data_IF_184635044365
#
_entry.id   IF_184635044365
#
_cell.length_a   1.000
_cell.length_b   1.000
_cell.length_c   1.000
_cell.angle_alpha   90.00
_cell.angle_beta   90.00
_cell.angle_gamma   90.00
#
_symmetry.space_group_name_H-M   'P 1'
#
loop_
_entity.id
_entity.type
_entity.pdbx_description
1 polymer ?
#
# COMPACT_ATOMS: atom_id res chain seq x y z
N UNK A 1 4.45 37.08 55.57
CA UNK A 1 3.10 38.13 55.40
C UNK A 1 2.62 37.09 54.44
N UNK A 2 1.58 36.31 55.06
CA UNK A 2 0.64 35.74 54.59
C UNK A 2 -0.14 36.64 53.57
N UNK A 3 -0.11 36.61 51.87
CA UNK A 3 -0.76 36.89 50.89
C UNK A 3 -2.50 36.34 51.62
N UNK A 4 -3.23 36.70 52.12
CA UNK A 4 -4.62 36.47 52.33
C UNK A 4 -4.96 36.28 50.81
N UNK A 5 -5.52 35.61 50.21
CA UNK A 5 -6.23 35.02 48.90
C UNK A 5 -7.69 35.57 49.31
N UNK A 6 -7.89 37.04 48.44
CA UNK A 6 -9.36 37.28 48.59
C UNK A 6 -10.16 35.78 48.97
N UNK A 7 -11.05 36.27 49.79
CA UNK A 7 -12.33 34.58 49.89
C UNK A 7 -13.06 34.73 48.69
N UNK A 8 -13.57 35.50 48.23
CA UNK A 8 -14.42 35.54 46.98
C UNK A 8 -13.35 35.42 45.27
N UNK A 9 -12.42 34.89 45.61
CA UNK A 9 -11.89 33.91 44.27
C UNK A 9 -11.43 32.78 44.19
N UNK A 10 -12.31 32.03 45.19
CA UNK A 10 -11.45 30.58 45.33
C UNK A 10 -13.40 30.34 44.55
N UNK A 11 -14.09 30.70 44.91
CA UNK A 11 -15.65 29.95 44.72
C UNK A 11 -15.99 30.28 43.32
N UNK A 12 -15.16 30.56 42.49
CA UNK A 12 -16.05 30.68 40.50
C UNK A 12 -14.77 30.28 39.62
N UNK A 13 -13.92 29.53 40.39
CA UNK A 13 -12.80 28.87 39.37
C UNK A 13 -13.38 27.48 38.54
N UNK A 14 -13.30 27.91 37.44
CA UNK A 14 -13.20 26.48 36.41
C UNK A 14 -12.26 25.23 37.05
N UNK A 15 -13.10 23.71 36.87
CA UNK A 15 -12.26 22.58 37.28
C UNK A 15 -11.79 22.38 36.90
N UNK A 16 -10.23 22.89 35.69
CA UNK A 16 -9.76 22.88 35.00
C UNK A 16 -8.36 23.78 36.11
N UNK A 17 -8.86 25.07 36.30
CA UNK A 17 -7.62 25.73 37.47
C UNK A 17 -7.08 25.34 38.62
N UNK A 18 -6.21 24.89 38.82
CA UNK A 18 -5.51 24.56 39.97
C UNK A 18 -5.09 25.59 41.30
N UNK A 19 -5.03 25.22 42.14
CA UNK A 19 -4.47 25.91 43.52
C UNK A 19 -2.73 26.19 43.11
N UNK A 20 -2.16 27.42 43.82
CA UNK A 20 -1.09 28.08 44.08
C UNK A 20 -0.14 26.48 44.88
N UNK A 21 1.01 25.83 44.02
CA UNK A 21 1.54 24.40 44.62
C UNK A 21 0.93 23.13 44.58
N UNK A 22 -0.37 22.94 43.65
CA UNK A 22 -0.94 22.15 43.58
C UNK A 22 -0.01 21.39 41.92
N UNK A 23 -0.60 20.52 41.12
CA UNK A 23 -0.34 19.94 39.87
C UNK A 23 -0.59 20.47 38.71
N UNK A 24 -0.76 21.14 37.55
CA UNK A 24 -1.44 21.97 36.95
C UNK A 24 -2.43 20.76 35.66
N UNK A 25 -3.59 20.41 36.46
CA UNK A 25 -3.92 19.64 35.42
C UNK A 25 -4.52 19.97 33.89
N UNK A 26 -4.54 21.11 34.08
CA UNK A 26 -5.20 21.73 32.51
C UNK A 26 -3.79 21.66 31.33
N UNK A 27 -2.73 22.17 32.25
CA UNK A 27 -1.45 21.98 31.68
C UNK A 27 -0.92 20.54 31.16
N UNK A 28 -0.96 19.83 32.00
CA UNK A 28 -1.26 17.70 31.72
C UNK A 28 -1.91 17.34 30.43
N UNK A 29 -3.20 17.90 31.11
CA UNK A 29 -4.13 17.16 29.89
C UNK A 29 -3.36 17.58 27.90
N UNK A 30 -3.18 19.96 27.97
CA UNK A 30 -2.59 19.93 26.80
C UNK A 30 -1.39 19.12 26.55
N UNK A 31 -0.67 18.67 27.03
CA UNK A 31 0.51 18.58 27.27
C UNK A 31 0.72 16.91 26.25
N UNK A 32 -0.73 16.04 26.87
CA UNK A 32 -0.59 15.08 25.82
C UNK A 32 -1.80 15.19 25.23
N UNK A 33 -2.31 16.13 25.36
CA UNK A 33 -3.30 16.49 23.54
C UNK A 33 -2.59 16.69 22.82
N UNK A 34 -1.72 17.44 22.86
CA UNK A 34 -0.65 18.03 21.80
C UNK A 34 0.36 17.11 20.95
N UNK A 35 0.56 15.90 21.94
CA UNK A 35 1.39 14.76 21.45
C UNK A 35 0.97 14.17 20.83
N UNK A 36 -0.33 13.67 21.70
CA UNK A 36 -1.45 13.12 20.36
C UNK A 36 -1.36 13.66 19.30
N UNK A 37 -1.59 14.91 18.98
CA UNK A 37 -2.28 15.59 17.77
C UNK A 37 -1.04 15.67 17.33
N UNK A 38 0.06 15.83 17.87
CA UNK A 38 1.19 15.83 16.81
C UNK A 38 1.38 14.46 16.36
N UNK A 39 1.60 13.30 16.73
CA UNK A 39 1.42 12.23 15.65
C UNK A 39 0.41 11.82 15.29
N UNK A 40 -1.08 12.17 15.51
CA UNK A 40 -2.03 12.29 14.59
C UNK A 40 -2.01 13.07 13.37
N UNK A 41 -1.38 14.82 13.54
CA UNK A 41 -1.36 15.42 12.28
C UNK A 41 -0.16 14.55 11.45
N UNK A 42 1.17 14.29 12.28
CA UNK A 42 2.15 13.89 11.65
C UNK A 42 1.95 12.98 10.51
N UNK A 43 0.68 11.62 11.58
CA UNK A 43 0.97 10.16 10.40
C UNK A 43 0.03 10.48 9.23
N UNK A 44 -1.13 11.36 9.81
CA UNK A 44 -2.27 11.66 8.54
C UNK A 44 -1.66 12.44 7.22
N UNK A 45 -0.59 13.61 7.86
CA UNK A 45 0.36 14.39 6.54
C UNK A 45 1.42 13.19 5.58
N UNK A 46 1.91 12.57 6.50
CA UNK A 46 2.76 11.40 5.84
C UNK A 46 1.52 10.18 4.95
N UNK A 47 0.51 10.16 5.59
CA UNK A 47 -0.89 9.22 4.85
C UNK A 47 -0.94 9.74 3.33
N UNK A 48 -1.55 11.19 3.94
CA UNK A 48 -2.07 12.42 2.39
C UNK A 48 -1.17 12.32 1.48
N UNK A 49 0.66 12.17 1.98
CA UNK A 49 1.34 12.44 1.02
C UNK A 49 1.49 11.15 0.05
N UNK A 50 1.40 9.92 0.84
CA UNK A 50 1.64 8.67 -0.11
C UNK A 50 0.56 8.47 -0.81
N UNK A 51 -0.42 9.33 -0.83
CA UNK A 51 -1.67 8.39 -1.75
C UNK A 51 -1.67 8.97 -2.94
N UNK A 52 -0.73 9.49 -3.74
CA UNK A 52 -0.51 9.79 -5.40
C UNK A 52 0.44 8.62 -5.34
N UNK A 53 1.03 7.79 -4.93
CA UNK A 53 1.96 6.55 -4.81
C UNK A 53 0.91 4.93 -4.83
N UNK A 54 -0.09 5.39 -4.10
CA UNK A 54 -1.50 4.15 -3.61
C UNK A 54 -2.17 4.03 -4.37
N UNK A 55 -2.40 5.00 -5.64
CA UNK A 55 -2.89 5.51 -6.68
C UNK A 55 -2.73 4.79 -7.93
N UNK A 56 -1.36 5.45 -8.07
CA UNK A 56 -0.62 4.44 -9.51
C UNK A 56 -0.41 3.57 -9.59
N UNK A 57 -0.28 2.57 -8.35
CA UNK A 57 -0.21 0.79 -8.68
C UNK A 57 -0.89 0.39 -9.05
N UNK A 58 -2.14 0.83 -9.65
CA UNK A 58 -2.64 -0.24 -10.83
C UNK A 58 -2.64 0.21 -12.20
N UNK A 59 -1.65 1.03 -12.47
CA UNK A 59 -1.17 1.76 -13.15
C UNK A 59 0.51 1.38 -13.99
N UNK A 60 0.76 1.71 -15.11
CA UNK A 60 2.18 1.20 -16.10
C UNK A 60 3.34 1.56 -15.23
N UNK A 61 4.27 0.30 -15.04
CA UNK A 61 5.49 0.62 -14.32
C UNK A 61 6.07 1.80 -14.60
N UNK A 62 5.74 2.53 -15.74
CA UNK A 62 6.86 3.76 -15.70
C UNK A 62 6.01 4.76 -14.69
N UNK A 63 4.71 4.80 -15.30
CA UNK A 63 3.44 5.89 -14.22
C UNK A 63 4.05 5.96 -12.83
N UNK A 64 3.89 4.44 -12.36
CA UNK A 64 4.01 4.35 -10.69
C UNK A 64 5.33 4.91 -10.62
N UNK A 65 6.68 4.64 -11.57
CA UNK A 65 8.25 5.43 -11.17
C UNK A 65 7.87 6.35 -10.98
N UNK A 66 7.00 7.40 -12.24
CA UNK A 66 7.37 8.70 -12.41
C UNK A 66 6.64 9.37 -10.77
N UNK A 67 5.47 8.80 -10.51
CA UNK A 67 4.24 9.36 -9.45
C UNK A 67 4.67 9.05 -7.75
N UNK A 68 5.69 7.95 -8.24
CA UNK A 68 6.61 7.96 -6.29
C UNK A 68 7.88 8.76 -7.00
N UNK A 69 8.31 9.30 -7.69
CA UNK A 69 9.45 9.79 -7.58
C UNK A 69 8.91 11.42 -7.56
N UNK A 70 7.74 12.12 -7.77
CA UNK A 70 7.01 13.09 -7.54
C UNK A 70 6.69 13.69 -6.38
N UNK A 71 5.71 11.84 -5.56
CA UNK A 71 5.67 12.42 -4.41
C UNK A 71 7.31 12.27 -3.36
N UNK A 72 8.06 12.06 -3.40
CA UNK A 72 9.46 11.93 -2.69
C UNK A 72 10.26 13.29 -3.46
N UNK A 73 10.04 13.72 -4.07
CA UNK A 73 10.71 15.41 -4.50
C UNK A 73 9.88 16.14 -3.89
N UNK A 74 8.47 16.09 -3.68
CA UNK A 74 7.15 16.60 -2.55
C UNK A 74 7.61 16.79 -1.66
N UNK A 75 8.08 15.77 -0.36
CA UNK A 75 8.27 15.34 1.00
C UNK A 75 9.87 15.62 1.00
N UNK A 76 10.85 15.81 0.02
CA UNK A 76 12.34 16.34 0.12
C UNK A 76 12.18 17.93 0.47
N UNK A 77 10.88 18.54 -0.56
CA UNK A 77 11.29 19.73 -0.82
C UNK A 77 10.59 20.66 0.04
N UNK A 78 9.24 20.45 0.50
CA UNK A 78 8.06 20.12 0.80
C UNK A 78 7.51 21.48 0.18
N UNK A 79 7.00 21.30 -1.42
CA UNK A 79 6.32 22.26 -2.15
C UNK A 79 5.49 21.06 -2.64
N UNK A 80 4.01 21.67 -2.42
CA UNK A 80 3.10 20.76 -2.47
C UNK A 80 2.27 20.95 -3.94
N UNK A 81 3.04 21.77 -4.85
CA UNK A 81 2.67 21.71 -6.53
C UNK A 81 3.31 20.00 -6.98
N UNK A 82 4.52 19.58 -6.60
CA UNK A 82 5.07 18.48 -7.03
C UNK A 82 3.80 17.47 -6.47
N UNK A 83 2.82 17.36 -5.21
CA UNK A 83 1.98 16.21 -4.79
C UNK A 83 1.10 16.61 -5.53
N UNK A 84 0.68 17.68 -5.88
CA UNK A 84 -0.75 17.96 -6.39
C UNK A 84 -0.31 17.34 -7.95
N UNK A 85 0.47 17.73 -8.86
CA UNK A 85 1.18 17.18 -10.24
C UNK A 85 1.38 15.31 -9.88
N UNK A 86 1.53 14.84 -8.98
CA UNK A 86 1.26 13.18 -8.71
C UNK A 86 0.30 12.85 -8.46
N UNK A 87 -1.03 14.00 -7.90
CA UNK A 87 -2.16 13.47 -7.82
C UNK A 87 -2.87 13.19 -9.47
N UNK A 88 -2.62 14.29 -10.15
CA UNK A 88 -3.39 14.67 -11.39
C UNK A 88 -2.96 13.28 -12.08
N UNK A 89 -1.71 13.23 -11.88
CA UNK A 89 -0.80 12.57 -13.02
C UNK A 89 -1.54 10.85 -12.36
N UNK A 90 -2.05 10.93 -11.12
CA UNK A 90 -1.87 9.45 -10.89
C UNK A 90 -3.23 9.06 -10.83
N UNK A 91 -4.24 10.22 -11.69
CA UNK A 91 -5.69 9.81 -11.72
C UNK A 91 -5.96 10.27 -13.08
N UNK A 92 -5.34 10.16 -14.10
CA UNK A 92 -5.35 10.27 -15.17
C UNK A 92 -4.51 8.85 -15.76
N UNK A 93 -5.09 8.01 -16.89
CA UNK A 93 -4.90 6.85 -16.58
C UNK A 93 -3.54 7.28 -18.09
N UNK A 94 -2.75 7.15 -18.39
CA UNK A 94 -2.10 7.38 -19.20
C UNK A 94 -1.75 5.98 -20.54
N UNK A 95 -2.24 6.00 -21.71
CA UNK A 95 -2.07 4.92 -22.35
C UNK A 95 -0.34 4.22 -22.73
N UNK A 96 -0.30 2.78 -22.80
CA UNK A 96 1.18 2.25 -23.07
C UNK A 96 1.34 2.63 -24.52
N UNK A 97 1.86 4.03 -24.32
CA UNK A 97 2.76 4.24 -25.97
C UNK A 97 4.02 3.64 -26.14
N UNK A 98 4.72 2.21 -25.07
CA UNK A 98 5.61 1.30 -25.24
C UNK A 98 5.57 0.02 -26.39
N UNK A 99 4.42 -0.11 -25.92
CA UNK A 99 3.84 -1.75 -26.89
C UNK A 99 3.35 -1.21 -28.17
N UNK A 100 3.13 -0.20 -28.47
CA UNK A 100 3.08 0.40 -30.20
C UNK A 100 4.56 0.48 -30.83
N UNK A 101 5.28 1.08 -30.19
CA UNK A 101 6.40 1.95 -30.58
C UNK A 101 7.35 -0.09 -30.66
N UNK A 102 7.21 -0.93 -29.49
CA UNK A 102 7.97 -2.14 -29.49
C UNK A 102 7.64 -2.65 -30.77
N UNK A 103 6.15 -2.49 -31.10
CA UNK A 103 5.69 -3.65 -32.66
C UNK A 103 6.23 -2.85 -33.98
N UNK A 104 6.46 -1.04 -33.99
CA UNK A 104 6.90 -0.70 -34.86
C UNK A 104 8.54 -1.50 -35.21
N UNK A 105 9.12 -1.20 -33.88
CA UNK A 105 10.55 -1.59 -34.53
C UNK A 105 10.80 -2.88 -34.63
N UNK A 106 9.89 -3.94 -34.06
CA UNK A 106 10.08 -5.21 -34.36
C UNK A 106 9.92 -5.52 -36.35
N UNK A 107 8.86 -4.91 -36.91
CA UNK A 107 7.94 -4.99 -37.77
C UNK A 107 9.04 -3.98 -38.57
N UNK A 108 10.08 -3.40 -38.50
CA UNK A 108 11.21 -2.66 -39.24
C UNK A 108 12.42 -3.66 -38.95
N UNK A 109 12.87 -4.00 -37.63
CA UNK A 109 13.65 -5.22 -37.97
C UNK A 109 13.84 -6.34 -38.73
N UNK A 110 12.21 -7.33 -38.76
CA UNK A 110 12.11 -8.31 -40.17
C UNK A 110 11.94 -7.43 -41.56
N UNK A 111 11.42 -5.91 -41.91
CA UNK A 111 11.79 -5.39 -43.27
C UNK A 111 13.23 -5.35 -43.28
N UNK A 112 14.07 -5.26 -42.07
CA UNK A 112 15.75 -5.03 -42.84
C UNK A 112 16.29 -5.94 -42.82
N UNK A 113 16.03 -7.54 -42.74
CA UNK A 113 16.54 -8.62 -43.01
C UNK A 113 17.45 -9.00 -41.88
N UNK A 114 17.14 -8.66 -40.41
CA UNK A 114 17.09 -9.26 -39.38
C UNK A 114 16.71 -10.13 -39.03
N UNK A 115 17.48 -11.42 -39.17
CA UNK A 115 16.31 -12.35 -38.86
C UNK A 115 16.33 -12.57 -37.45
N UNK A 116 15.74 -12.33 -36.48
CA UNK A 116 15.63 -12.79 -35.07
C UNK A 116 14.54 -14.24 -35.22
N UNK A 117 15.78 -15.22 -35.08
CA UNK A 117 15.50 -16.51 -34.57
C UNK A 117 14.21 -16.59 -33.94
N UNK A 118 13.42 -17.56 -34.36
CA UNK A 118 11.70 -17.12 -33.44
C UNK A 118 12.24 -17.92 -32.12
N UNK A 119 12.07 -17.60 -31.21
CA UNK A 119 12.01 -17.95 -29.30
C UNK A 119 10.87 -18.36 -29.75
N UNK A 120 10.73 -19.77 -29.62
CA UNK A 120 9.52 -20.53 -30.02
C UNK A 120 8.88 -20.30 -28.84
N UNK A 121 7.04 -20.30 -29.15
CA UNK A 121 5.80 -19.94 -27.89
C UNK A 121 5.99 -21.22 -27.27
N UNK A 122 6.90 -20.97 -26.10
CA UNK A 122 5.98 -22.01 -24.94
C UNK A 122 5.52 -23.16 -25.42
N UNK A 123 5.42 -24.04 -25.45
CA UNK A 123 4.09 -25.03 -25.82
C UNK A 123 3.01 -24.99 -24.49
N UNK A 124 1.82 -25.05 -24.87
CA UNK A 124 0.98 -25.20 -23.23
C UNK A 124 1.65 -26.38 -22.67
N UNK A 125 1.98 -26.08 -21.86
CA UNK A 125 2.34 -27.04 -20.55
C UNK A 125 0.83 -28.37 -20.07
N UNK A 126 0.81 -29.48 -21.20
CA UNK A 126 0.13 -30.46 -21.09
C UNK A 126 -0.28 -30.46 -19.77
N UNK A 127 -1.94 -30.03 -18.97
CA UNK A 127 -1.80 -30.46 -18.31
C UNK A 127 -2.44 -32.20 -18.20
N UNK A 128 -1.51 -32.80 -17.26
CA UNK A 128 -1.06 -34.10 -16.93
C UNK A 128 -2.34 -34.27 -16.54
N UNK A 129 -3.05 -35.23 -17.86
CA UNK A 129 -4.31 -36.40 -17.59
C UNK A 129 -4.48 -36.64 -16.25
N UNK A 130 -5.69 -37.12 -15.72
CA UNK A 130 -5.28 -38.04 -13.82
C UNK A 130 -5.39 -39.48 -14.44
N UNK A 131 -4.16 -40.02 -14.43
CA UNK A 131 -3.85 -41.20 -14.59
C UNK A 131 -4.72 -42.27 -13.57
N UNK A 132 -5.60 -43.03 -13.78
CA UNK A 132 -6.47 -43.72 -13.80
C UNK A 132 -5.45 -44.58 -12.65
N UNK A 133 -5.27 -44.86 -11.11
CA UNK A 133 -4.79 -45.38 -10.37
C UNK A 133 -5.40 -46.47 -9.89
N UNK A 134 -5.07 -47.58 -10.92
CA UNK A 134 -5.34 -49.36 -10.78
C UNK A 134 -4.01 -49.37 -9.93
N UNK A 135 -4.16 -50.18 -8.87
CA UNK A 135 -3.05 -51.16 -8.13
C UNK A 135 -3.98 -52.30 -7.72
N UNK A 136 -3.78 -53.38 -7.60
CA UNK A 136 -3.45 -54.54 -6.83
C UNK A 136 -5.10 -55.12 -6.86
N UNK A 137 -5.46 -56.33 -7.71
CA UNK A 137 -6.13 -57.43 -7.40
C UNK A 137 -5.22 -57.90 -6.00
N UNK A 138 -6.02 -58.41 -5.19
CA UNK A 138 -5.95 -59.16 -4.18
C UNK A 138 -6.86 -60.47 -3.82
N UNK A 139 -6.33 -61.31 -3.66
CA UNK A 139 -6.24 -62.82 -3.63
C UNK A 139 -7.41 -63.54 -2.27
N UNK A 140 -8.35 -63.62 -2.96
CA UNK A 140 -9.41 -64.27 -2.16
C UNK A 140 -10.28 -65.23 -2.40
N UNK A 141 -10.08 -66.77 -2.95
CA UNK A 141 -10.55 -68.10 -3.09
C UNK A 141 -10.01 -68.78 -1.67
N UNK A 142 -10.53 -70.02 -1.41
CA UNK A 142 -11.73 -69.98 -1.02
C UNK A 142 -11.95 -70.60 0.47
N UNK A 143 -12.93 -70.76 1.00
CA UNK A 143 -12.89 -72.57 1.20
C UNK A 143 -14.38 -73.44 1.00
N UNK A 144 -14.13 -74.55 0.54
CA UNK A 144 -15.44 -75.53 -0.22
C UNK A 144 -15.58 -76.13 1.00
N UNK A 145 -16.86 -76.20 1.51
CA UNK A 145 -17.86 -77.11 2.09
C UNK A 145 -19.18 -77.16 1.97
N UNK A 146 -20.11 -78.29 1.34
CA UNK A 146 -20.37 -79.35 1.79
C UNK A 146 -21.49 -79.54 1.58
N UNK A 147 -22.20 -80.09 1.02
CA UNK A 147 -23.56 -80.90 1.46
C UNK A 147 -24.27 -80.90 2.59
N UNK A 148 -25.44 -80.77 2.95
CA UNK A 148 -26.33 -81.36 3.03
C UNK A 148 -27.80 -80.53 3.24
#
# INVERSE_FOLDING_TARGET
MSDSIHPTAIHHLPAFVTAPGETDVLFNVVVIFMILAIFALGTFYLRLHSLPETMAHKSHKVQYELVAVLGLISLLTHNNIFWIAALILALIDLPDFSSPLAAIARSLERIAGKEDKPVAAEPPVAEPEPVASQPAASVHQAPVEGKV
#
